data_IF_142950560180
#
_entry.id   IF_142950560180
#
_cell.length_a   1.000
_cell.length_b   1.000
_cell.length_c   1.000
_cell.angle_alpha   90.00
_cell.angle_beta   90.00
_cell.angle_gamma   90.00
#
_symmetry.space_group_name_H-M   'P 1'
#
loop_
_entity.id
_entity.type
_entity.pdbx_description
1 polymer ?
#
# COMPACT_ATOMS: atom_id res chain seq x y z
N UNK A 1 8.13 6.66 -0.14
CA UNK A 1 6.87 6.33 0.42
C UNK A 1 5.66 5.93 0.37
N UNK A 2 5.19 4.50 0.04
CA UNK A 2 3.67 4.23 -0.53
C UNK A 2 2.71 4.35 0.88
N UNK A 3 1.80 4.99 0.30
CA UNK A 3 0.70 5.43 1.40
C UNK A 3 -0.57 5.10 0.80
N UNK A 4 -1.53 4.95 1.23
CA UNK A 4 -3.27 4.61 1.17
C UNK A 4 -3.70 3.48 2.64
N UNK A 5 -4.88 3.19 2.22
CA UNK A 5 -5.80 2.89 3.63
C UNK A 5 -5.02 1.57 3.48
N UNK A 6 -5.28 0.53 4.45
CA UNK A 6 -5.14 -0.78 5.35
C UNK A 6 -5.80 -1.86 4.20
N UNK A 7 -5.38 -3.06 4.31
CA UNK A 7 -5.66 -4.47 3.10
C UNK A 7 -5.56 -3.66 1.70
N UNK A 8 -5.10 -2.42 1.03
CA UNK A 8 -5.38 -1.96 -0.06
C UNK A 8 -4.15 -2.75 -1.26
N UNK A 9 -3.34 -3.43 -0.31
CA UNK A 9 -2.48 -4.38 -1.18
C UNK A 9 -1.08 -3.79 -1.60
N UNK A 10 -0.62 -2.75 -0.43
CA UNK A 10 0.56 -1.79 -0.32
C UNK A 10 1.71 -3.08 -0.27
N UNK A 11 1.83 -3.62 0.78
CA UNK A 11 2.96 -4.49 0.68
C UNK A 11 2.96 -5.42 -0.22
N UNK A 12 2.24 -6.27 -0.50
CA UNK A 12 1.90 -6.88 -1.74
C UNK A 12 2.50 -6.53 -3.11
N UNK A 13 2.62 -5.33 -3.36
CA UNK A 13 2.90 -4.52 -4.77
C UNK A 13 4.36 -4.11 -4.37
N UNK A 14 4.69 -3.73 -3.30
CA UNK A 14 6.41 -4.10 -3.05
C UNK A 14 6.74 -5.46 -3.00
N UNK A 15 6.50 -6.66 -2.64
CA UNK A 15 6.78 -7.69 -2.60
C UNK A 15 7.09 -8.01 -4.27
N UNK A 16 5.95 -7.70 -4.86
CA UNK A 16 6.16 -8.03 -6.32
C UNK A 16 7.69 -7.04 -7.05
N UNK A 17 7.50 -5.72 -6.66
CA UNK A 17 8.54 -5.22 -7.13
C UNK A 17 9.68 -5.52 -6.43
N UNK A 18 9.67 -6.29 -5.72
CA UNK A 18 11.15 -6.77 -4.84
C UNK A 18 11.70 -7.84 -5.86
N UNK A 19 10.82 -8.43 -6.18
CA UNK A 19 11.06 -9.68 -7.40
C UNK A 19 12.43 -9.15 -8.62
N UNK A 20 12.15 -8.03 -8.97
CA UNK A 20 12.54 -7.44 -10.11
C UNK A 20 14.27 -7.29 -9.55
N UNK A 21 14.45 -7.23 -8.09
CA UNK A 21 15.68 -6.97 -7.91
C UNK A 21 16.73 -8.52 -7.05
N UNK A 22 18.27 -8.26 -7.29
CA UNK A 22 19.19 -9.15 -6.79
C UNK A 22 18.95 -9.24 -5.21
N UNK A 23 18.65 -8.55 -4.71
CA UNK A 23 17.77 -8.63 -3.11
C UNK A 23 16.71 -7.97 -3.17
N UNK A 24 16.55 -8.90 -2.24
CA UNK A 24 15.16 -7.84 -1.38
C UNK A 24 14.77 -8.28 -0.48
N UNK A 25 14.89 -7.24 1.10
CA UNK A 25 14.97 -6.67 2.16
C UNK A 25 14.19 -6.25 3.23
N UNK A 26 12.99 -6.88 3.82
CA UNK A 26 11.98 -6.60 3.93
C UNK A 26 11.80 -6.38 5.43
N UNK A 27 11.41 -5.31 6.36
CA UNK A 27 11.62 -5.34 8.04
C UNK A 27 10.51 -4.42 7.86
N UNK A 28 9.53 -5.64 8.75
CA UNK A 28 8.08 -5.30 9.12
C UNK A 28 8.55 -4.91 10.90
N UNK A 29 8.29 -3.47 11.06
CA UNK A 29 8.25 -2.90 12.37
C UNK A 29 6.94 -3.49 13.22
N UNK A 30 5.96 -3.70 12.94
CA UNK A 30 4.63 -4.58 14.08
C UNK A 30 5.46 -5.83 13.91
N UNK A 31 5.64 -6.66 12.98
CA UNK A 31 6.00 -8.10 13.29
C UNK A 31 7.54 -8.46 14.32
N UNK A 32 8.33 -7.93 13.76
CA UNK A 32 9.29 -7.31 14.21
C UNK A 32 10.56 -6.22 14.85
N UNK A 33 9.44 -6.25 15.92
CA UNK A 33 10.53 -5.01 16.74
C UNK A 33 11.60 -4.82 17.15
N UNK A 34 12.62 -5.87 17.12
CA UNK A 34 13.77 -5.60 17.64
C UNK A 34 14.47 -4.62 15.94
N UNK A 35 14.00 -4.81 15.02
CA UNK A 35 14.87 -3.73 13.92
C UNK A 35 14.53 -2.41 14.86
N UNK A 36 13.49 -2.36 15.39
CA UNK A 36 13.89 -0.79 15.68
C UNK A 36 14.57 0.24 16.31
N UNK A 37 15.57 -0.91 17.34
CA UNK A 37 16.62 -0.40 17.58
C UNK A 37 17.78 -0.30 16.65
N UNK A 38 17.78 -0.67 15.87
CA UNK A 38 18.64 -0.05 14.80
C UNK A 38 18.83 1.62 14.51
N UNK A 39 17.78 2.11 14.85
CA UNK A 39 17.18 3.41 14.62
C UNK A 39 17.27 4.53 15.95
N UNK A 40 17.86 3.54 17.26
CA UNK A 40 17.82 4.61 18.64
C UNK A 40 18.71 5.53 19.05
N UNK A 41 19.84 5.43 18.28
CA UNK A 41 20.87 5.64 18.82
C UNK A 41 21.48 7.24 17.80
N UNK A 42 21.36 6.71 16.36
CA UNK A 42 21.26 7.79 15.74
C UNK A 42 21.15 7.54 14.19
N UNK A 43 20.65 8.50 13.09
CA UNK A 43 19.95 8.00 12.20
C UNK A 43 21.21 7.94 10.61
N UNK A 44 22.24 7.74 11.30
CA UNK A 44 23.66 7.40 10.21
C UNK A 44 23.05 5.80 9.35
N UNK A 45 23.25 5.93 8.28
CA UNK A 45 22.78 4.84 7.09
C UNK A 45 23.78 3.65 7.25
N UNK A 46 25.45 4.28 7.42
CA UNK A 46 26.33 3.59 7.52
C UNK A 46 26.02 2.69 8.87
N UNK A 47 25.25 2.85 9.85
CA UNK A 47 25.04 1.96 10.82
C UNK A 47 24.01 1.41 10.49
N UNK A 48 22.78 1.90 10.68
CA UNK A 48 21.59 0.97 10.48
C UNK A 48 21.53 0.27 9.24
N UNK A 49 22.51 0.24 8.06
CA UNK A 49 22.20 -0.40 6.87
C UNK A 49 22.95 -2.23 6.92
N UNK A 50 24.62 -2.52 7.85
CA UNK A 50 24.82 -3.43 8.59
C UNK A 50 24.30 -4.00 9.21
N UNK A 51 23.29 -3.23 10.45
CA UNK A 51 22.44 -3.76 11.06
C UNK A 51 21.36 -4.86 10.47
N UNK A 52 20.54 -4.00 9.83
CA UNK A 52 19.28 -4.58 9.36
C UNK A 52 20.01 -5.79 8.31
N UNK A 53 20.93 -6.03 7.59
CA UNK A 53 21.61 -6.54 6.78
C UNK A 53 21.98 -8.03 7.85
N UNK A 54 22.38 -7.88 8.88
CA UNK A 54 23.07 -8.97 9.44
C UNK A 54 21.77 -9.49 10.51
N UNK A 55 20.60 -8.46 10.71
CA UNK A 55 19.57 -9.30 11.27
C UNK A 55 18.58 -9.73 10.56
N UNK A 56 18.92 -9.50 9.10
CA UNK A 56 17.81 -10.37 7.95
C UNK A 56 18.61 -11.28 7.85
N UNK A 57 20.21 -11.53 6.95
CA UNK A 57 20.67 -12.85 6.76
C UNK A 57 20.94 -12.40 5.25
N UNK A 58 20.79 -11.15 4.98
CA UNK A 58 21.00 -10.72 3.16
C UNK A 58 21.53 -9.35 3.31
N UNK A 59 22.39 -9.60 1.86
CA UNK A 59 23.15 -8.78 2.10
C UNK A 59 22.22 -7.08 1.87
N UNK A 60 22.46 -5.97 1.96
CA UNK A 60 21.85 -4.95 1.13
C UNK A 60 23.19 -4.22 0.39
N UNK A 61 22.99 -4.25 -0.91
CA UNK A 61 23.74 -3.54 -1.70
C UNK A 61 23.56 -2.10 -2.52
N UNK A 62 23.63 -1.07 -2.64
CA UNK A 62 23.29 -0.26 -3.54
C UNK A 62 23.19 -0.52 -4.86
N UNK A 63 22.19 0.17 -5.75
CA UNK A 63 21.73 -0.16 -6.54
C UNK A 63 21.51 -1.71 -7.06
N UNK A 64 21.12 -2.65 -6.45
CA UNK A 64 20.87 -4.14 -6.27
C UNK A 64 19.73 -4.43 -5.31
N UNK A 65 19.77 -3.63 -4.41
CA UNK A 65 18.96 -3.97 -3.37
C UNK A 65 17.69 -3.13 -3.08
N UNK A 66 16.24 -3.86 -3.08
CA UNK A 66 14.62 -3.12 -2.69
C UNK A 66 15.02 -3.87 -1.12
N UNK A 67 15.02 -2.25 -0.20
CA UNK A 67 15.26 -2.12 1.18
C UNK A 67 13.58 -1.59 1.76
N UNK A 68 12.43 -2.92 2.31
CA UNK A 68 11.23 -2.77 2.46
C UNK A 68 11.36 -2.16 3.90
N UNK A 69 10.58 -0.98 4.29
CA UNK A 69 9.88 -1.04 5.68
C UNK A 69 8.30 -0.76 5.82
N UNK A 70 8.17 -2.30 5.88
CA UNK A 70 6.61 -2.20 6.08
C UNK A 70 6.00 -1.99 8.22
N UNK A 71 5.01 -1.31 7.85
CA UNK A 71 4.31 -1.05 9.25
C UNK A 71 5.48 0.22 9.59
N UNK A 72 5.66 1.45 8.77
CA UNK A 72 6.58 2.12 9.11
C UNK A 72 6.48 3.16 10.43
N UNK A 73 4.95 3.31 10.55
CA UNK A 73 4.35 4.03 11.58
C UNK A 73 4.64 3.56 13.24
N UNK A 74 5.21 2.52 13.33
CA UNK A 74 5.13 1.54 14.26
C UNK A 74 6.67 2.07 14.98
N UNK A 75 7.48 2.89 14.13
CA UNK A 75 8.65 3.17 14.13
C UNK A 75 9.20 4.78 13.40
N UNK A 76 8.74 5.54 14.25
CA UNK A 76 8.95 6.88 13.82
C UNK A 76 10.11 7.79 13.31
N UNK A 77 11.07 7.04 13.72
CA UNK A 77 12.88 6.90 13.91
C UNK A 77 13.85 6.76 12.17
N UNK A 78 12.83 5.56 11.96
CA UNK A 78 12.45 4.95 10.70
C UNK A 78 11.80 5.75 9.50
N UNK A 79 10.90 6.65 9.66
CA UNK A 79 10.49 7.50 8.95
C UNK A 79 11.62 8.76 8.77
N UNK A 80 11.94 9.11 9.85
CA UNK A 80 12.92 10.28 9.91
C UNK A 80 14.04 9.65 9.77
N UNK A 81 14.81 9.05 8.91
CA UNK A 81 16.05 8.40 8.77
C UNK A 81 15.73 8.54 7.12
N UNK A 82 14.78 8.08 6.50
CA UNK A 82 14.19 8.10 4.93
C UNK A 82 15.19 9.05 4.16
N UNK A 83 14.94 10.34 4.93
CA UNK A 83 15.99 11.22 4.43
C UNK A 83 17.42 11.30 4.26
N UNK A 84 17.94 10.51 5.54
CA UNK A 84 19.70 10.57 5.21
C UNK A 84 19.77 9.03 4.29
N UNK A 85 19.10 8.08 3.94
CA UNK A 85 19.04 6.74 2.58
C UNK A 85 19.06 7.90 2.02
N UNK A 86 18.61 8.99 0.79
CA UNK A 86 18.24 9.75 0.10
C UNK A 86 19.76 10.33 -0.05
N UNK A 87 20.35 10.88 0.96
CA UNK A 87 21.57 11.96 1.08
C UNK A 87 22.74 11.07 1.25
N UNK A 88 22.87 10.05 1.96
CA UNK A 88 24.22 9.37 2.31
C UNK A 88 24.30 8.24 1.25
N UNK A 89 22.89 7.67 0.70
CA UNK A 89 22.98 6.17 -0.41
C UNK A 89 22.00 6.11 -1.18
N UNK A 90 22.10 7.32 -2.25
CA UNK A 90 21.12 7.60 -3.23
C UNK A 90 20.65 6.71 -3.73
N UNK A 91 21.82 5.83 -4.35
CA UNK A 91 21.87 4.55 -5.16
C UNK A 91 20.49 3.10 -4.22
N UNK A 92 20.43 3.21 -2.82
CA UNK A 92 19.97 2.64 -2.56
C UNK A 92 18.20 2.59 -2.10
N UNK A 93 17.72 1.80 -3.38
CA UNK A 93 16.14 1.57 -3.62
C UNK A 93 15.12 1.64 -2.39
N UNK A 94 14.85 2.32 -1.40
CA UNK A 94 14.07 2.33 -0.19
C UNK A 94 12.72 2.60 -0.40
N UNK A 95 11.50 2.16 0.04
CA UNK A 95 10.41 2.07 -0.11
C UNK A 95 10.02 1.70 1.53
N UNK A 96 9.16 2.77 1.84
CA UNK A 96 8.23 2.89 3.32
C UNK A 96 6.95 2.84 3.02
N UNK A 97 6.30 1.95 3.80
CA UNK A 97 4.96 1.48 3.74
C UNK A 97 4.14 1.51 5.01
N UNK A 98 2.87 1.94 5.21
CA UNK A 98 2.02 1.80 6.55
C UNK A 98 0.70 2.09 6.28
N UNK A 99 -0.10 1.68 7.08
CA UNK A 99 -1.78 1.54 6.91
C UNK A 99 -2.28 3.33 7.39
N UNK A 100 -1.39 3.69 8.50
CA UNK A 100 -2.35 4.95 9.31
C UNK A 100 -0.88 5.96 9.49
N UNK A 101 -0.02 5.89 8.16
CA UNK A 101 1.05 6.93 8.05
C UNK A 101 0.32 8.06 8.03
N UNK A 102 -0.53 8.49 8.04
CA UNK A 102 -1.03 10.33 7.95
C UNK A 102 -0.97 10.50 9.36
N UNK A 103 -1.02 9.67 10.16
CA UNK A 103 -1.31 10.17 12.24
C UNK A 103 0.20 10.15 12.45
N UNK A 104 1.21 9.48 11.79
CA UNK A 104 2.63 9.16 12.16
C UNK A 104 3.23 10.55 11.92
N UNK A 105 2.87 10.67 10.79
CA UNK A 105 3.41 12.01 9.82
C UNK A 105 3.19 13.42 10.17
N UNK A 106 1.80 13.43 11.00
CA UNK A 106 1.68 14.55 12.08
C UNK A 106 1.77 14.85 12.68
N UNK A 107 2.64 13.71 13.77
CA UNK A 107 3.49 14.09 15.03
C UNK A 107 5.13 14.25 14.59
N UNK A 108 5.22 14.32 13.62
CA UNK A 108 7.02 14.72 13.41
C UNK A 108 6.94 15.93 13.09
N UNK A 109 7.94 16.11 13.87
CA UNK A 109 7.96 18.26 13.83
C UNK A 109 8.70 18.21 12.19
N UNK A 110 9.43 17.55 11.72
CA UNK A 110 10.13 17.69 10.23
C UNK A 110 9.84 16.28 9.41
N UNK A 111 9.02 16.93 8.14
CA UNK A 111 9.01 15.55 7.16
C UNK A 111 9.60 15.45 5.85
N UNK A 112 10.59 15.06 5.39
CA UNK A 112 11.96 15.13 4.88
C UNK A 112 11.24 15.76 3.25
N UNK A 113 11.09 16.71 3.57
CA UNK A 113 10.17 17.66 2.16
C UNK A 113 11.67 18.20 1.31
N UNK A 114 11.19 17.32 0.00
CA UNK A 114 12.12 17.51 -1.28
C UNK A 114 12.71 16.24 -1.67
N UNK A 115 12.78 15.08 -0.40
CA UNK A 115 13.40 13.86 -0.45
C UNK A 115 12.95 12.32 -0.42
N UNK A 116 11.65 12.59 -0.03
CA UNK A 116 10.84 11.80 -0.12
C UNK A 116 9.43 11.85 -1.24
N UNK A 117 9.43 10.84 -2.21
CA UNK A 117 8.42 11.15 -2.84
C UNK A 117 7.75 9.97 -2.47
N UNK A 118 6.05 11.15 -2.13
CA UNK A 118 4.86 10.31 -2.18
C UNK A 118 3.88 9.85 -3.15
N UNK A 119 3.72 8.53 -3.06
CA UNK A 119 2.68 7.67 -4.01
C UNK A 119 1.49 6.77 -3.00
N UNK A 120 0.49 7.30 -3.52
CA UNK A 120 -1.13 6.60 -3.16
C UNK A 120 -1.31 5.59 -3.81
N UNK A 121 -1.28 4.56 -2.82
CA UNK A 121 -2.00 3.63 -3.80
C UNK A 121 -4.11 3.15 -3.18
N UNK A 122 -4.81 3.78 -3.66
CA UNK A 122 -6.29 3.47 -3.91
C UNK A 122 -7.06 1.89 -3.90
N UNK A 123 -7.74 1.69 -3.70
CA UNK A 123 -9.27 0.24 -4.07
C UNK A 123 -8.78 0.45 -5.59
N UNK A 124 -8.76 -0.98 -5.87
CA UNK A 124 -8.82 -0.96 -7.24
C UNK A 124 -10.29 -0.35 -8.32
N UNK A 125 -9.48 -0.04 -9.18
CA UNK A 125 -10.54 0.87 -10.15
C UNK A 125 -11.35 -0.22 -10.98
N UNK A 126 -12.17 0.31 -11.56
CA UNK A 126 -13.03 -0.31 -12.69
C UNK A 126 -12.25 -1.12 -13.75
N UNK A 127 -11.41 -0.24 -14.16
CA UNK A 127 -10.44 -0.97 -15.35
C UNK A 127 -10.01 -1.90 -14.55
N UNK A 128 -9.22 -1.93 -13.40
CA UNK A 128 -8.36 -2.66 -12.79
C UNK A 128 -9.03 -4.26 -12.45
N UNK A 129 -10.92 -4.28 -11.61
CA UNK A 129 -11.51 -4.75 -11.66
C UNK A 129 -11.85 -5.70 -13.24
N UNK A 130 -11.81 -4.88 -14.11
CA UNK A 130 -11.99 -6.03 -15.34
C UNK A 130 -11.07 -6.73 -15.90
N UNK A 131 -9.79 -6.38 -15.27
CA UNK A 131 -8.24 -6.81 -15.78
C UNK A 131 -8.51 -8.09 -14.84
N UNK A 132 -8.48 -8.40 -13.44
CA UNK A 132 -8.69 -8.88 -12.81
C UNK A 132 -9.93 -10.46 -12.89
N UNK A 133 -10.66 -10.24 -13.76
CA UNK A 133 -11.87 -10.53 -13.83
C UNK A 133 -11.37 -11.38 -15.40
N UNK A 134 -10.12 -11.11 -16.28
CA UNK A 134 -9.75 -11.86 -17.81
C UNK A 134 -10.25 -10.84 -19.04
N UNK A 135 -11.00 -9.66 -18.21
CA UNK A 135 -11.42 -9.09 -19.26
C UNK A 135 -11.21 -7.74 -20.23
N UNK A 136 -9.60 -8.41 -20.45
CA UNK A 136 -8.59 -7.74 -21.09
C UNK A 136 -9.45 -7.24 -22.66
N UNK A 137 -9.98 -7.93 -23.79
CA UNK A 137 -10.66 -6.96 -24.63
C UNK A 137 -11.51 -6.17 -24.48
N UNK A 138 -12.29 -6.63 -23.85
CA UNK A 138 -14.01 -5.84 -23.21
C UNK A 138 -13.10 -4.15 -22.74
N UNK A 139 -12.23 -4.28 -21.89
CA UNK A 139 -11.56 -3.00 -21.83
C UNK A 139 -11.22 -2.32 -22.32
N UNK A 140 -10.45 -2.78 -23.75
CA UNK A 140 -9.40 -2.76 -24.72
C UNK A 140 -10.99 -1.71 -25.73
N UNK A 141 -11.90 -2.58 -25.27
CA UNK A 141 -12.99 -2.13 -26.79
C UNK A 141 -13.92 -0.96 -25.81
N UNK A 142 -13.49 -1.00 -24.92
CA UNK A 142 -14.38 0.29 -23.86
C UNK A 142 -13.66 1.63 -23.79
N UNK A 143 -11.80 1.14 -23.97
CA UNK A 143 -11.05 2.53 -23.91
C UNK A 143 -11.11 3.18 -25.30
N UNK A 144 -11.62 2.20 -26.32
CA UNK A 144 -11.30 2.88 -27.65
C UNK A 144 -13.16 3.35 -27.78
N UNK A 145 -13.63 3.46 -26.83
CA UNK A 145 -15.08 3.79 -27.07
C UNK A 145 -15.21 5.79 -27.43
N UNK A 146 -15.85 6.23 -28.22
CA UNK A 146 -16.21 7.51 -28.00
C UNK A 146 -17.77 7.79 -28.78
N UNK A 147 -18.25 9.31 -28.45
CA UNK A 147 -19.36 9.37 -28.98
C UNK A 147 -19.52 9.28 -29.98
N UNK A 148 -18.60 9.36 -31.66
CA UNK A 148 -18.39 9.25 -33.00
C UNK A 148 -18.39 7.71 -33.30
N UNK A 149 -18.11 6.98 -31.98
CA UNK A 149 -17.76 5.17 -32.17
C UNK A 149 -18.40 4.67 -30.75
N UNK A 150 -19.63 4.47 -30.69
CA UNK A 150 -20.07 3.83 -29.43
C UNK A 150 -19.83 2.27 -29.43
N UNK A 151 -19.52 1.55 -27.82
CA UNK A 151 -19.59 -0.05 -27.89
C UNK A 151 -21.02 -0.07 -28.59
N UNK A 152 -20.83 -1.61 -28.77
CA UNK A 152 -22.07 -2.19 -29.81
C UNK A 152 -23.00 -2.53 -28.28
N UNK A 153 -23.95 -2.75 -28.30
CA UNK A 153 -25.49 -2.65 -27.31
C UNK A 153 -24.72 -4.11 -26.44
N UNK A 154 -24.60 -5.21 -26.96
CA UNK A 154 -23.92 -6.29 -26.53
C UNK A 154 -22.84 -6.04 -25.44
N UNK A 155 -21.93 -5.26 -26.07
CA UNK A 155 -20.70 -5.03 -25.20
C UNK A 155 -21.18 -3.98 -23.90
N UNK A 156 -21.95 -2.84 -24.36
CA UNK A 156 -22.56 -2.14 -22.94
C UNK A 156 -23.29 -2.66 -22.22
N UNK A 157 -23.88 -4.05 -22.67
CA UNK A 157 -24.65 -4.70 -21.82
C UNK A 157 -23.77 -5.49 -20.85
N UNK A 158 -23.18 -5.63 -21.26
CA UNK A 158 -21.77 -7.26 -20.64
C UNK A 158 -20.95 -6.27 -19.30
N UNK A 159 -20.27 -4.81 -20.03
CA UNK A 159 -20.18 -3.86 -18.93
C UNK A 159 -20.54 -3.33 -17.87
N UNK A 160 -21.57 -3.17 -18.11
CA UNK A 160 -22.96 -2.74 -17.03
C UNK A 160 -23.22 -3.63 -16.04
N UNK A 161 -23.49 -5.17 -16.86
CA UNK A 161 -23.43 -6.03 -15.75
C UNK A 161 -21.97 -6.36 -14.63
N UNK A 162 -21.09 -6.34 -15.24
CA UNK A 162 -19.68 -6.36 -14.63
C UNK A 162 -19.58 -5.01 -13.70
N UNK A 163 -20.28 -3.82 -13.91
CA UNK A 163 -20.32 -2.61 -13.15
C UNK A 163 -21.28 -2.79 -11.98
N UNK A 164 -21.89 -3.41 -11.96
CA UNK A 164 -23.05 -3.75 -11.49
C UNK A 164 -22.23 -4.58 -9.91
N UNK A 165 -21.90 -5.79 -10.59
CA UNK A 165 -21.34 -6.53 -9.58
C UNK A 165 -19.69 -5.57 -9.00
N UNK A 166 -19.08 -5.12 -9.68
CA UNK A 166 -18.30 -4.28 -9.20
C UNK A 166 -18.22 -2.86 -8.01
N UNK A 167 -19.84 -2.65 -8.01
CA UNK A 167 -20.01 -1.80 -6.95
C UNK A 167 -20.88 -2.57 -5.95
N UNK A 168 -20.70 -3.80 -6.08
CA UNK A 168 -21.60 -4.74 -5.25
C UNK A 168 -20.19 -5.05 -4.28
N UNK A 169 -19.16 -5.82 -4.96
CA UNK A 169 -17.79 -6.08 -4.23
C UNK A 169 -16.65 -5.33 -3.95
N UNK A 170 -16.71 -3.90 -4.57
CA UNK A 170 -15.79 -2.93 -4.57
C UNK A 170 -14.39 -3.33 -4.61
N UNK A 171 -13.62 -2.19 -4.79
CA UNK A 171 -12.09 -2.43 -5.20
C UNK A 171 -10.85 -2.64 -4.22
N UNK A 172 -11.54 -3.47 -2.82
CA UNK A 172 -10.56 -3.65 -2.64
C UNK A 172 -10.07 -5.44 -2.79
N UNK A 173 -8.59 -5.24 -3.15
CA UNK A 173 -8.37 -6.60 -3.43
C UNK A 173 -8.71 -8.05 -3.29
N UNK A 174 -8.63 -7.94 -1.51
CA UNK A 174 -8.96 -9.56 -1.32
C UNK A 174 -10.39 -9.57 -1.75
N UNK A 175 -11.38 -8.96 -1.53
CA UNK A 175 -12.78 -8.79 -2.10
C UNK A 175 -12.59 -9.67 -3.93
N UNK A 176 -12.13 -8.18 -4.34
CA UNK A 176 -11.80 -9.17 -5.88
C UNK A 176 -11.66 -10.17 -5.99
N UNK A 177 -10.26 -10.61 -5.51
CA UNK A 177 -9.44 -11.60 -5.75
C UNK A 177 -11.12 -12.87 -5.28
N UNK A 178 -11.65 -12.86 -3.77
CA UNK A 178 -12.83 -13.53 -3.43
C UNK A 178 -14.02 -13.44 -4.63
N UNK A 179 -14.07 -12.57 -5.29
CA UNK A 179 -14.90 -12.89 -6.32
C UNK A 179 -14.62 -13.39 -7.73
N UNK A 180 -13.15 -13.18 -7.91
CA UNK A 180 -12.93 -14.02 -9.28
C UNK A 180 -12.88 -15.34 -9.04
N UNK A 181 -12.45 -15.94 -8.01
CA UNK A 181 -12.40 -17.10 -7.59
C UNK A 181 -13.75 -17.79 -7.71
N UNK A 182 -15.01 -17.21 -7.05
CA UNK A 182 -15.74 -17.94 -6.65
C UNK A 182 -17.38 -17.35 -7.47
N UNK A 183 -17.32 -16.16 -7.61
CA UNK A 183 -18.60 -15.17 -8.26
C UNK A 183 -19.46 -15.38 -7.17
N UNK A 184 -19.11 -15.25 -5.84
CA UNK A 184 -20.17 -15.10 -4.96
C UNK A 184 -20.15 -13.82 -3.77
N UNK A 185 -21.01 -13.32 -3.96
CA UNK A 185 -21.33 -11.77 -3.14
C UNK A 185 -21.47 -12.10 -1.73
N UNK A 186 -21.39 -13.24 -1.23
CA UNK A 186 -21.65 -13.13 0.26
C UNK A 186 -20.28 -13.85 0.77
N UNK A 187 -19.56 -14.32 -0.17
CA UNK A 187 -18.02 -14.69 0.63
C UNK A 187 -17.11 -12.96 0.55
N UNK A 188 -18.27 -12.38 -0.62
CA UNK A 188 -17.10 -11.02 -0.69
C UNK A 188 -17.30 -10.39 0.37
N UNK A 189 -18.53 -10.17 0.96
CA UNK A 189 -19.37 -9.35 2.28
C UNK A 189 -18.91 -9.96 3.26
N UNK A 190 -18.30 -11.12 3.73
CA UNK A 190 -17.60 -11.49 4.70
C UNK A 190 -16.43 -10.57 4.50
N UNK A 191 -15.58 -10.96 3.68
CA UNK A 191 -14.48 -10.21 3.54
C UNK A 191 -14.42 -8.82 3.68
N UNK A 192 -15.70 -7.83 3.45
CA UNK A 192 -15.64 -6.31 3.56
C UNK A 192 -15.72 -6.00 5.12
N UNK A 193 -17.17 -7.54 5.64
CA UNK A 193 -17.30 -6.88 7.20
C UNK A 193 -16.30 -7.32 7.86
N UNK A 194 -15.41 -8.37 7.83
CA UNK A 194 -13.67 -7.92 8.15
C UNK A 194 -12.67 -6.95 7.87
N UNK A 195 -13.00 -6.53 7.01
CA UNK A 195 -12.08 -5.14 6.54
C UNK A 195 -12.87 -3.82 7.49
N UNK A 196 -14.23 -3.70 7.72
CA UNK A 196 -14.85 -2.96 8.51
C UNK A 196 -14.21 -2.77 9.90
N UNK A 197 -14.37 -4.20 10.51
CA UNK A 197 -13.86 -4.38 11.64
C UNK A 197 -12.49 -4.07 11.80
N UNK A 198 -11.78 -4.40 11.17
CA UNK A 198 -10.21 -3.71 10.73
C UNK A 198 -9.90 -2.32 10.87
N UNK A 199 -10.81 -1.84 10.76
CA UNK A 199 -10.84 -0.28 10.48
C UNK A 199 -11.24 0.20 11.85
N UNK A 200 -12.14 -0.02 12.68
CA UNK A 200 -12.78 0.16 13.48
C UNK A 200 -12.03 0.23 15.06
N UNK A 201 -11.29 -1.33 14.88
CA UNK A 201 -10.00 -1.12 15.70
C UNK A 201 -8.67 -0.55 15.95
N UNK A 202 -8.59 -0.52 14.46
CA UNK A 202 -7.41 0.99 14.24
C UNK A 202 -7.63 2.44 14.72
N UNK A 203 -9.51 2.68 14.53
CA UNK A 203 -9.69 4.21 15.09
C UNK A 203 -9.60 3.89 16.77
N UNK A 204 -10.45 2.91 17.10
CA UNK A 204 -10.16 2.80 18.50
C UNK A 204 -9.07 2.91 19.17
N UNK A 205 -7.74 2.22 18.73
CA UNK A 205 -6.07 2.16 18.78
C UNK A 205 -5.70 3.90 18.65
N UNK A 206 -6.58 4.64 18.09
CA UNK A 206 -5.76 6.63 17.65
C UNK A 206 -6.95 6.84 18.37
N UNK A 207 -8.45 6.79 19.04
CA UNK A 207 -9.05 7.70 19.30
C UNK A 207 -8.79 8.33 20.62
N UNK A 208 -7.85 7.59 21.04
CA UNK A 208 -7.06 7.75 22.61
C UNK A 208 -6.08 9.24 21.95
N UNK A 209 -5.59 9.16 20.77
CA UNK A 209 -5.08 10.78 20.03
C UNK A 209 -5.34 11.29 19.43
N UNK A 210 -6.76 10.70 19.10
CA UNK A 210 -7.63 11.91 18.11
C UNK A 210 -8.36 12.71 18.77
N UNK A 211 -8.79 13.19 20.37
CA UNK A 211 -9.52 14.05 20.62
C UNK A 211 -9.66 15.23 19.82
N UNK A 212 -8.68 15.48 18.82
CA UNK A 212 -8.29 16.91 18.48
C UNK A 212 -8.93 16.93 16.73
N UNK A 213 -9.08 15.38 16.19
CA UNK A 213 -9.31 15.37 14.79
C UNK A 213 -10.72 14.65 14.21
N UNK A 214 -11.24 15.83 13.71
CA UNK A 214 -12.81 15.51 13.08
C UNK A 214 -12.74 14.41 11.58
N UNK A 215 -12.85 12.86 12.61
CA UNK A 215 -12.79 11.81 11.86
C UNK A 215 -13.94 11.96 10.46
N UNK A 216 -14.33 12.73 10.58
CA UNK A 216 -15.25 12.70 9.17
C UNK A 216 -14.67 13.50 7.72
N UNK A 217 -13.47 13.55 7.60
CA UNK A 217 -12.25 13.46 6.10
C UNK A 217 -11.87 11.92 5.92
N UNK A 218 -11.36 11.17 6.61
CA UNK A 218 -10.86 10.07 7.01
C UNK A 218 -11.53 8.76 6.22
N UNK A 219 -13.13 8.78 6.38
CA UNK A 219 -14.24 7.63 5.66
C UNK A 219 -14.60 8.49 4.25
N UNK A 220 -13.93 9.83 3.49
CA UNK A 220 -14.40 10.10 2.30
C UNK A 220 -13.46 10.00 1.37
N UNK A 221 -12.55 9.07 1.61
CA UNK A 221 -11.39 8.61 0.40
C UNK A 221 -11.63 6.91 0.52
#
# INVERSE_FOLDING_TARGET
MLRGARQVGKSTAVRHLGEKFEYYVEVNFEKQPQYKKAFLSDLSVERIVPQIAALNGKPIVAGKTLLFFDEVQECPEAIMSLRYFKEEMPELHVVAAGSLLEFALRELPTFGVGRIHSMFMYPMTFDEFLLANGEDILLEQRQNASPSNPLPDILHEKLVGLLRSFMLVGGMPEAVAKWVETHDYLQCQEIQDDIIVSYEDDFAKYKKKAELYDLRYTCAL
#
